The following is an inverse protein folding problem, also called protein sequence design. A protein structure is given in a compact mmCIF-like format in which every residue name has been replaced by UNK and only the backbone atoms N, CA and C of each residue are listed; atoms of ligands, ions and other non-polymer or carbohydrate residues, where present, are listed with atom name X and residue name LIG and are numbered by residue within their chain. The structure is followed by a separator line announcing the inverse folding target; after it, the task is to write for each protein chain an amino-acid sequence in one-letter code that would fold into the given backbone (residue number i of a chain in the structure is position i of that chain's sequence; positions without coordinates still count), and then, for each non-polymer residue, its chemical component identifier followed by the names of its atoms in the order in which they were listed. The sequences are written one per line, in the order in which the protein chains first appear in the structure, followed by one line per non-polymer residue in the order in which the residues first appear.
data_IF_954043628819
#
_entry.id   IF_954043628819
#
_cell.length_a   1.000
_cell.length_b   1.000
_cell.length_c   1.000
_cell.angle_alpha   90.00
_cell.angle_beta   90.00
_cell.angle_gamma   90.00
#
_symmetry.space_group_name_H-M   'P 1'
#
loop_
_entity.id
_entity.type
_entity.pdbx_description
1 polymer ?
#
# COMPACT_ATOMS: atom_id res chain seq x y z
N UNK A 1 20.47 -24.43 -13.60
CA UNK A 1 20.36 -23.49 -12.90
C UNK A 1 19.36 -23.05 -13.55
N UNK A 2 18.50 -22.85 -13.17
CA UNK A 2 17.74 -22.34 -13.72
C UNK A 2 17.77 -21.18 -12.80
N UNK A 3 17.33 -20.44 -12.63
CA UNK A 3 17.36 -20.28 -12.60
C UNK A 3 15.96 -19.50 -12.11
N UNK A 4 16.19 -19.33 -11.94
CA UNK A 4 14.78 -19.30 -11.32
C UNK A 4 14.67 -18.15 -10.53
N UNK A 5 15.01 -17.64 -11.82
CA UNK A 5 14.15 -16.22 -11.36
C UNK A 5 13.24 -16.16 -11.81
N UNK A 6 13.31 -15.65 -10.59
CA UNK A 6 12.19 -15.06 -10.66
C UNK A 6 11.62 -14.17 -11.93
N UNK A 7 10.49 -13.75 -11.91
CA UNK A 7 10.50 -12.90 -13.12
C UNK A 7 9.83 -11.89 -11.89
N UNK A 8 10.75 -10.85 -11.43
CA UNK A 8 10.23 -9.88 -10.71
C UNK A 8 9.57 -9.21 -11.34
N UNK A 9 8.44 -8.40 -12.13
CA UNK A 9 7.62 -7.78 -13.07
C UNK A 9 7.89 -6.39 -12.06
N UNK A 10 8.58 -5.54 -11.79
CA UNK A 10 8.49 -4.09 -11.17
C UNK A 10 8.49 -2.98 -12.47
N UNK A 11 7.66 -2.25 -11.94
CA UNK A 11 7.05 -0.80 -13.17
C UNK A 11 7.29 0.14 -12.03
N UNK A 12 7.49 1.57 -12.71
CA UNK A 12 7.56 2.58 -12.26
C UNK A 12 6.66 3.75 -13.46
N UNK A 13 6.42 4.34 -12.29
CA UNK A 13 5.47 5.48 -12.89
C UNK A 13 5.52 7.00 -12.28
N UNK A 14 5.94 8.20 -12.80
CA UNK A 14 6.37 9.62 -12.39
C UNK A 14 5.16 9.81 -12.35
N UNK A 15 4.60 11.22 -11.62
CA UNK A 15 3.51 11.99 -11.70
C UNK A 15 2.13 10.93 -11.75
N UNK A 16 2.13 9.93 -11.39
CA UNK A 16 0.65 8.73 -11.87
C UNK A 16 -0.58 9.26 -11.28
N UNK A 17 -0.26 10.01 -10.47
CA UNK A 17 -1.43 10.80 -9.76
C UNK A 17 -1.65 12.36 -10.23
N UNK A 18 -2.82 12.39 -10.58
CA UNK A 18 -2.96 14.28 -10.47
C UNK A 18 -2.61 14.74 -9.40
N UNK A 19 -2.62 16.37 -9.63
CA UNK A 19 -2.26 17.32 -8.25
C UNK A 19 -3.70 17.06 -7.33
N UNK A 20 -4.36 17.28 -7.91
CA UNK A 20 -5.73 17.73 -6.93
C UNK A 20 -5.87 16.02 -6.24
N UNK A 21 -5.91 15.18 -7.17
CA UNK A 21 -5.63 13.41 -6.61
C UNK A 21 -4.83 13.34 -5.50
N UNK A 22 -3.74 14.03 -5.25
CA UNK A 22 -2.43 13.75 -4.70
C UNK A 22 -2.43 14.72 -3.55
N UNK A 23 -3.12 15.73 -3.74
CA UNK A 23 -3.37 16.42 -2.30
C UNK A 23 -4.63 15.96 -1.72
N UNK A 24 -5.71 15.00 -1.97
CA UNK A 24 -7.21 14.26 -1.61
C UNK A 24 -6.52 13.48 -0.55
N UNK A 25 -4.98 12.66 -1.40
CA UNK A 25 -4.60 11.90 -0.66
C UNK A 25 -3.83 11.96 1.12
N UNK A 26 -3.10 12.84 0.02
CA UNK A 26 -1.96 13.33 1.23
C UNK A 26 -2.89 13.90 2.50
N UNK A 27 -3.50 14.60 2.08
CA UNK A 27 -4.49 15.46 3.69
C UNK A 27 -5.35 14.16 4.45
N UNK A 28 -5.71 13.27 3.52
CA UNK A 28 -5.82 11.72 4.37
C UNK A 28 -4.74 11.22 5.23
N UNK A 29 -4.11 11.12 4.75
CA UNK A 29 -2.68 10.38 5.56
C UNK A 29 -2.28 11.19 6.45
N UNK A 30 -2.14 12.67 6.08
CA UNK A 30 -1.31 13.49 7.48
C UNK A 30 -2.76 13.73 8.78
N UNK A 31 -3.77 14.25 8.18
CA UNK A 31 -4.75 14.72 9.16
C UNK A 31 -5.81 13.43 9.64
N UNK A 32 -5.74 12.44 9.16
CA UNK A 32 -6.37 11.09 9.72
C UNK A 32 -6.00 10.58 11.28
N UNK A 33 -6.14 10.31 12.34
CA UNK A 33 -6.28 9.94 13.30
C UNK A 33 -6.40 8.39 13.43
N UNK A 34 -6.15 7.76 12.78
CA UNK A 34 -6.87 6.24 12.51
C UNK A 34 -5.90 5.01 12.91
N UNK A 35 -4.33 6.02 12.99
CA UNK A 35 -3.04 5.19 13.02
C UNK A 35 -3.10 4.37 14.65
N UNK A 36 -2.46 3.13 14.35
CA UNK A 36 -2.22 2.06 15.58
C UNK A 36 -1.09 1.59 15.57
N UNK A 37 -0.46 1.80 16.48
CA UNK A 37 0.93 1.04 16.66
C UNK A 37 0.37 -0.60 16.52
N UNK A 38 1.85 -1.35 16.20
CA UNK A 38 1.78 -3.02 16.61
C UNK A 38 1.73 -3.45 14.84
N UNK A 39 1.91 -2.87 13.88
CA UNK A 39 2.15 -3.77 13.10
C UNK A 39 3.23 -4.17 12.58
N UNK A 40 3.02 -5.00 12.46
CA UNK A 40 4.14 -6.67 11.98
C UNK A 40 4.29 -7.13 10.89
N UNK A 41 5.84 -7.13 10.59
CA UNK A 41 5.93 -7.29 8.86
C UNK A 41 5.89 -8.98 8.86
N UNK A 42 5.92 -9.37 10.08
CA UNK A 42 6.13 -11.13 9.31
C UNK A 42 5.06 -11.51 10.54
N UNK A 43 4.53 -12.31 10.50
CA UNK A 43 3.48 -13.08 11.35
C UNK A 43 3.56 -13.25 12.48
N UNK A 44 5.17 -14.17 13.18
CA UNK A 44 5.43 -14.38 14.29
C UNK A 44 6.88 -14.21 13.83
N UNK A 45 7.06 -13.47 15.27
CA UNK A 45 8.95 -13.76 15.62
C UNK A 45 9.73 -12.24 15.50
N UNK A 46 8.50 -11.30 14.54
CA UNK A 46 9.32 -9.79 14.48
C UNK A 46 8.53 -8.80 15.60
N UNK A 47 9.35 -8.13 16.38
CA UNK A 47 7.89 -7.30 17.00
C UNK A 47 7.59 -6.51 16.28
N UNK A 48 6.58 -5.67 16.42
CA UNK A 48 5.68 -4.50 15.61
C UNK A 48 6.60 -3.65 15.65
N UNK A 49 6.62 -3.10 14.69
CA UNK A 49 6.91 -1.94 14.14
C UNK A 49 5.96 -1.11 12.85
N UNK A 50 5.83 0.43 13.64
CA UNK A 50 5.04 1.72 13.14
C UNK A 50 3.84 1.04 12.92
N UNK A 51 3.52 2.26 12.80
CA UNK A 51 1.85 2.70 12.72
C UNK A 51 1.23 2.31 11.34
N UNK A 52 -0.21 1.88 11.46
CA UNK A 52 -0.85 1.52 10.07
C UNK A 52 -2.46 2.05 10.50
N UNK A 53 -2.65 2.76 8.98
CA UNK A 53 -4.24 3.23 9.02
C UNK A 53 -4.67 2.58 7.89
N UNK A 54 -5.24 1.26 8.32
CA UNK A 54 -6.60 0.69 7.43
C UNK A 54 -7.80 1.25 6.52
N UNK A 55 -7.52 1.92 5.20
CA UNK A 55 -8.88 2.48 5.21
C UNK A 55 -10.06 1.57 4.44
N UNK A 56 -11.00 1.56 5.45
CA UNK A 56 -12.31 1.17 5.01
C UNK A 56 -12.18 1.18 3.60
N UNK A 57 -12.96 -0.17 3.01
CA UNK A 57 -13.51 0.28 1.32
C UNK A 57 -14.64 0.85 1.60
N UNK A 58 -15.40 1.74 2.31
CA UNK A 58 -16.08 2.58 2.41
C UNK A 58 -16.07 3.81 2.12
N UNK A 59 -14.71 4.21 2.67
CA UNK A 59 -14.11 5.61 3.11
C UNK A 59 -14.04 6.05 1.27
N UNK A 60 -14.48 7.34 0.95
CA UNK A 60 -13.97 8.06 -0.34
C UNK A 60 -12.82 8.03 -1.20
N UNK A 61 -12.11 8.23 0.31
CA UNK A 61 -10.29 7.63 -0.51
C UNK A 61 -10.00 6.63 -0.79
N UNK A 62 -10.48 5.40 -0.17
CA UNK A 62 -10.46 4.17 -1.07
C UNK A 62 -11.24 4.26 -2.21
N UNK A 63 -12.11 4.22 -2.25
CA UNK A 63 -13.12 4.37 -3.58
C UNK A 63 -11.98 5.14 -4.27
N UNK A 64 -11.73 6.41 -4.15
CA UNK A 64 -10.85 7.14 -5.32
C UNK A 64 -9.61 6.49 -5.71
N UNK A 65 -8.71 6.01 -5.13
CA UNK A 65 -7.75 5.48 -5.36
C UNK A 65 -7.97 4.05 -6.19
N UNK A 66 -9.09 2.96 -5.46
CA UNK A 66 -9.23 2.04 -6.64
C UNK A 66 -9.85 2.43 -7.66
N UNK A 67 -10.61 3.32 -7.56
CA UNK A 67 -11.21 3.31 -9.15
C UNK A 67 -9.96 4.23 -10.32
N UNK A 68 -9.09 4.95 -9.56
CA UNK A 68 -7.44 5.88 -10.14
C UNK A 68 -7.10 4.50 -10.74
N UNK A 69 -6.49 3.24 -9.44
CA UNK A 69 -5.42 1.99 -10.00
C UNK A 69 -6.26 1.74 -11.04
N UNK A 70 -7.67 0.84 -10.90
CA UNK A 70 -8.15 0.34 -12.07
C UNK A 70 -8.28 1.15 -13.45
N UNK A 71 -8.48 2.72 -13.46
CA UNK A 71 -8.35 3.05 -14.82
C UNK A 71 -7.12 3.23 -15.33
N UNK A 72 -5.94 3.34 -14.30
CA UNK A 72 -4.92 3.32 -15.28
C UNK A 72 -3.93 2.40 -15.62
N UNK A 73 -4.25 1.45 -14.77
CA UNK A 73 -3.35 0.01 -14.43
C UNK A 73 -4.81 -0.85 -15.09
N UNK A 74 -4.45 -1.66 -16.50
CA UNK A 74 -4.98 -2.00 -16.73
C UNK A 74 -5.03 -3.74 -16.40
N UNK A 75 -3.84 -4.36 -16.09
CA UNK A 75 -4.00 -5.69 -15.97
C UNK A 75 -4.22 -6.06 -14.49
N UNK A 76 -4.98 -4.79 -13.70
CA UNK A 76 -5.88 -5.39 -12.16
C UNK A 76 -7.20 -4.95 -12.59
N UNK A 77 -7.91 -4.93 -13.82
CA UNK A 77 -9.17 -4.35 -13.81
C UNK A 77 -10.16 -5.63 -12.97
N UNK A 78 -9.75 -6.50 -13.28
CA UNK A 78 -10.20 -7.88 -12.75
C UNK A 78 -9.87 -8.43 -11.59
N UNK A 79 -8.89 -8.01 -11.01
CA UNK A 79 -8.69 -8.22 -9.39
C UNK A 79 -9.29 -7.77 -8.71
N UNK A 80 -9.49 -8.20 -7.35
CA UNK A 80 -10.20 -8.32 -6.32
C UNK A 80 -9.19 -7.35 -5.33
N UNK A 81 -9.76 -5.89 -5.12
CA UNK A 81 -9.24 -4.99 -3.70
C UNK A 81 -8.81 -6.56 -2.79
N UNK A 82 -8.07 -6.31 -1.86
CA UNK A 82 -8.00 -6.77 -0.91
C UNK A 82 -7.72 -5.69 0.42
N UNK A 83 -6.86 -4.92 0.63
CA UNK A 83 -6.63 -3.80 1.32
C UNK A 83 -6.11 -2.35 1.08
N UNK A 84 -6.36 -1.36 1.16
CA UNK A 84 -5.82 -0.12 1.06
C UNK A 84 -5.27 0.09 2.59
N UNK A 85 -3.95 0.39 2.84
CA UNK A 85 -3.71 0.99 3.99
C UNK A 85 -2.45 2.20 3.90
N UNK A 86 -1.69 2.87 4.87
CA UNK A 86 -1.03 3.89 4.99
C UNK A 86 0.07 3.41 6.33
N UNK A 87 0.98 3.49 5.86
CA UNK A 87 1.99 3.00 6.98
C UNK A 87 2.84 4.00 7.27
N UNK A 88 3.20 4.69 8.86
CA UNK A 88 3.72 5.63 9.51
C UNK A 88 4.95 5.28 10.52
N UNK A 89 5.86 5.40 10.01
CA UNK A 89 7.33 5.04 10.84
C UNK A 89 7.61 6.39 11.47
N UNK A 90 8.24 6.03 12.44
CA UNK A 90 8.65 7.07 13.24
C UNK A 90 10.67 7.50 12.55
N UNK A 91 11.26 8.25 12.94
CA UNK A 91 12.48 8.31 12.50
C UNK A 91 13.23 7.21 13.16
N UNK A 92 14.20 6.49 12.22
CA UNK A 92 15.14 5.48 12.31
C UNK A 92 14.44 3.90 12.50
N UNK A 93 12.86 3.87 12.67
CA UNK A 93 12.29 2.78 12.69
C UNK A 93 12.57 2.13 11.50
N UNK A 94 12.77 0.73 11.37
CA UNK A 94 13.00 0.35 10.02
C UNK A 94 11.80 -0.77 10.22
N UNK A 95 11.42 -1.20 8.89
CA UNK A 95 10.88 -2.54 9.07
C UNK A 95 11.81 -3.71 8.86
N UNK A 96 11.03 -5.03 8.47
CA UNK A 96 11.89 -6.43 8.17
C UNK A 96 11.42 -6.56 6.87
N UNK A 97 12.63 -7.60 5.82
CA UNK A 97 12.07 -7.61 4.82
C UNK A 97 11.04 -8.80 5.30
N UNK A 98 9.86 -9.28 4.15
CA UNK A 98 8.82 -10.19 4.11
C UNK A 98 8.14 -9.53 3.19
N UNK A 99 7.37 -10.66 2.94
CA UNK A 99 6.04 -10.42 1.45
C UNK A 99 5.22 -10.45 1.77
N UNK A 100 4.48 -10.39 0.97
CA UNK A 100 2.70 -9.74 0.92
C UNK A 100 1.58 -11.01 0.60
N UNK A 101 2.37 -11.76 0.01
CA UNK A 101 2.21 -13.20 -0.43
C UNK A 101 1.69 -13.02 -1.91
N UNK A 102 0.89 -14.22 -2.56
CA UNK A 102 0.63 -13.80 -3.69
C UNK A 102 -0.69 -13.07 -4.53
N UNK A 103 -0.02 -11.76 -4.52
CA UNK A 103 -0.94 -10.84 -5.15
C UNK A 103 -0.14 -9.15 -5.78
N UNK A 104 -0.39 -8.47 -6.17
CA UNK A 104 -0.10 -7.23 -6.84
C UNK A 104 -0.06 -6.12 -5.84
N UNK A 105 0.95 -5.25 -5.30
CA UNK A 105 0.85 -4.29 -4.38
C UNK A 105 1.32 -2.81 -4.87
N UNK A 106 0.74 -2.17 -4.75
CA UNK A 106 1.25 -0.61 -4.93
C UNK A 106 1.97 0.32 -4.09
#
# INVERSE_FOLDING_TARGET
MENSQENINLSFSDNFFSREEHEIIYDYCINNKNYIFGEKDTGNGTPPTGFVNEIPETHLVCKIMNTILRERVEFIRDMKLMRIYVNCFAPKENGYFHTDGDCVTF
#
